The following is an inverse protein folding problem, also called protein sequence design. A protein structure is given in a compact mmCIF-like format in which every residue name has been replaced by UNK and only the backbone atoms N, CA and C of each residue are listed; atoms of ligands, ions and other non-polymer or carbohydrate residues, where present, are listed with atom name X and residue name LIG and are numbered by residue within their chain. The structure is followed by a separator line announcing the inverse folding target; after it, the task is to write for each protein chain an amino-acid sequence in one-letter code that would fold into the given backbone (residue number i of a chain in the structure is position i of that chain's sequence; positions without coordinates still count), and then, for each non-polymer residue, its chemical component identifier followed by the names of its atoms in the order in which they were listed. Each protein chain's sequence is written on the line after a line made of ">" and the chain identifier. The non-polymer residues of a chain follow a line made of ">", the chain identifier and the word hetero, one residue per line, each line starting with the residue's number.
data_IF_817759862750
#
_entry.id   IF_817759862750
#
_cell.length_a   1.000
_cell.length_b   1.000
_cell.length_c   1.000
_cell.angle_alpha   90.00
_cell.angle_beta   90.00
_cell.angle_gamma   90.00
#
_symmetry.space_group_name_H-M   'P 1'
#
loop_
_entity.id
_entity.type
_entity.pdbx_description
1 polymer ?
#
# COMPACT_ATOMS: atom_id res chain seq x y z
N UNK A 1 -38.29 20.30 -14.92
CA UNK A 1 -39.30 19.23 -15.26
C UNK A 1 -38.66 17.70 -15.47
N UNK A 2 -37.70 17.31 -16.31
CA UNK A 2 -36.56 16.33 -16.30
C UNK A 2 -36.40 15.68 -15.13
N UNK A 3 -35.14 16.73 -14.66
CA UNK A 3 -35.09 15.86 -13.25
C UNK A 3 -35.30 15.26 -12.47
N UNK A 4 -36.76 16.03 -12.13
CA UNK A 4 -37.85 15.63 -11.24
C UNK A 4 -38.68 14.32 -11.25
N UNK A 5 -39.08 14.53 -12.83
CA UNK A 5 -40.03 13.03 -13.39
C UNK A 5 -38.80 11.73 -13.51
N UNK A 6 -37.42 12.06 -13.96
CA UNK A 6 -36.33 10.71 -13.72
C UNK A 6 -36.34 10.51 -12.00
N UNK A 7 -36.47 11.78 -11.04
CA UNK A 7 -36.34 10.99 -9.56
C UNK A 7 -37.73 10.38 -9.28
N UNK A 8 -38.52 10.68 -9.35
CA UNK A 8 -40.10 9.77 -9.52
C UNK A 8 -39.61 8.41 -9.85
N UNK A 9 -39.60 8.35 -11.05
CA UNK A 9 -39.58 7.47 -11.83
C UNK A 9 -38.64 6.28 -11.43
N UNK A 10 -37.04 6.63 -10.60
CA UNK A 10 -36.28 5.93 -10.04
C UNK A 10 -36.96 5.28 -8.57
N UNK A 11 -37.75 5.74 -8.16
CA UNK A 11 -38.04 5.77 -6.54
C UNK A 11 -39.48 5.24 -6.92
N UNK A 12 -39.99 4.91 -8.03
CA UNK A 12 -41.25 3.82 -8.51
C UNK A 12 -40.80 2.75 -8.82
N UNK A 13 -39.28 2.40 -8.92
CA UNK A 13 -39.16 1.51 -9.44
C UNK A 13 -38.73 0.31 -8.38
N UNK A 14 -39.24 -0.99 -8.05
CA UNK A 14 -38.94 -1.74 -7.25
C UNK A 14 -37.09 -1.85 -7.38
N UNK A 15 -36.44 -1.57 -6.50
CA UNK A 15 -35.05 -1.84 -6.33
C UNK A 15 -34.63 -3.48 -5.53
N UNK A 16 -35.29 -4.13 -6.42
CA UNK A 16 -35.03 -5.58 -6.18
C UNK A 16 -33.82 -5.60 -6.86
N UNK A 17 -32.47 -7.02 -6.66
CA UNK A 17 -31.42 -6.82 -6.85
C UNK A 17 -31.54 -8.48 -7.19
N UNK A 18 -32.36 -9.06 -6.66
CA UNK A 18 -32.65 -10.85 -6.60
C UNK A 18 -33.64 -11.57 -5.76
N UNK A 19 -34.09 -12.80 -5.86
CA UNK A 19 -34.87 -13.22 -4.98
C UNK A 19 -34.59 -14.38 -4.52
N UNK A 20 -34.28 -14.28 -3.06
CA UNK A 20 -33.80 -15.05 -2.04
C UNK A 20 -34.97 -16.14 -1.22
N UNK A 21 -34.58 -17.61 -1.25
CA UNK A 21 -35.06 -18.47 -0.33
C UNK A 21 -34.69 -18.46 1.06
N UNK A 22 -35.48 -18.48 2.26
CA UNK A 22 -35.43 -18.17 3.81
C UNK A 22 -36.10 -19.56 4.49
N UNK A 23 -36.53 -19.56 5.58
CA UNK A 23 -37.40 -20.53 6.35
C UNK A 23 -38.89 -19.86 6.01
N UNK A 24 -38.91 -18.67 6.04
CA UNK A 24 -40.17 -18.27 5.77
C UNK A 24 -40.62 -18.20 4.46
N UNK A 25 -39.88 -18.61 3.33
CA UNK A 25 -40.51 -18.94 2.18
C UNK A 25 -39.64 -17.99 0.84
N UNK A 26 -40.33 -17.42 -0.16
CA UNK A 26 -39.50 -16.96 -1.16
C UNK A 26 -39.78 -15.24 -1.06
N UNK A 27 -38.65 -14.59 -0.66
CA UNK A 27 -38.68 -13.10 -0.61
C UNK A 27 -37.88 -12.36 -1.90
N UNK A 28 -38.11 -11.03 -1.68
CA UNK A 28 -37.73 -10.61 -2.82
C UNK A 28 -36.69 -9.26 -1.78
N UNK A 29 -35.36 -9.27 -2.51
CA UNK A 29 -34.33 -8.74 -1.79
C UNK A 29 -33.97 -7.47 -2.19
N UNK A 30 -34.42 -6.23 -2.15
CA UNK A 30 -33.94 -5.17 -2.49
C UNK A 30 -32.60 -4.55 -2.43
N UNK A 31 -32.00 -3.73 -2.91
CA UNK A 31 -30.95 -2.94 -2.76
C UNK A 31 -30.56 -2.55 -1.74
N UNK A 32 -29.75 -2.14 -1.10
CA UNK A 32 -29.53 -1.52 0.48
C UNK A 32 -28.37 -0.36 0.40
N UNK A 33 -29.18 0.57 -0.07
CA UNK A 33 -28.08 1.93 0.28
C UNK A 33 -27.63 2.06 0.88
N UNK A 34 -27.63 1.97 1.78
CA UNK A 34 -27.40 1.77 3.29
C UNK A 34 -26.22 1.49 3.69
N UNK A 35 -26.15 -0.28 3.38
CA UNK A 35 -25.11 -1.11 3.11
C UNK A 35 -24.07 -1.03 2.13
N UNK A 36 -24.24 -0.50 1.17
CA UNK A 36 -23.93 0.07 0.12
C UNK A 36 -22.67 1.52 0.27
N UNK A 37 -23.01 2.36 0.89
CA UNK A 37 -22.89 3.45 1.62
C UNK A 37 -21.70 3.47 2.67
N UNK A 38 -22.20 2.65 3.73
CA UNK A 38 -21.34 2.17 4.58
C UNK A 38 -19.54 1.36 4.04
N UNK A 39 -20.17 0.63 3.09
CA UNK A 39 -18.62 -0.08 2.41
C UNK A 39 -17.96 1.13 1.70
N UNK A 40 -18.47 2.04 1.35
CA UNK A 40 -17.69 3.30 0.42
C UNK A 40 -17.01 4.06 1.41
N UNK A 41 -17.64 4.12 2.58
CA UNK A 41 -16.86 5.27 3.65
C UNK A 41 -15.44 4.48 4.44
N UNK A 42 -15.94 3.02 4.73
CA UNK A 42 -14.73 2.31 4.90
C UNK A 42 -13.63 2.50 4.06
N UNK A 43 -14.03 2.01 2.64
CA UNK A 43 -12.84 2.36 1.39
C UNK A 43 -12.49 3.42 1.78
N UNK A 44 -13.64 4.42 1.74
CA UNK A 44 -12.69 6.34 2.11
C UNK A 44 -11.68 6.01 3.26
N UNK A 45 -11.94 5.91 4.16
CA UNK A 45 -11.07 5.73 5.33
C UNK A 45 -9.90 4.76 5.20
N UNK A 46 -9.84 3.94 4.35
CA UNK A 46 -8.73 2.78 3.87
C UNK A 46 -8.01 3.84 2.87
N UNK A 47 -8.46 4.56 1.91
CA UNK A 47 -7.98 5.30 1.14
C UNK A 47 -7.07 6.80 1.98
N UNK A 48 -7.63 7.01 2.90
CA UNK A 48 -7.03 8.16 3.87
C UNK A 48 -5.80 7.64 4.84
N UNK A 49 -6.28 6.46 4.99
CA UNK A 49 -4.83 5.94 5.82
C UNK A 49 -3.68 5.37 5.31
N UNK A 50 -3.58 4.84 3.71
CA UNK A 50 -3.03 4.77 2.86
C UNK A 50 -2.09 6.23 2.63
N UNK A 51 -3.12 7.55 2.55
CA UNK A 51 -2.65 8.72 1.77
C UNK A 51 -1.68 9.12 2.66
N UNK A 52 -2.01 8.81 4.03
CA UNK A 52 -1.52 9.72 5.57
C UNK A 52 -0.24 8.62 5.53
N UNK A 53 -0.05 7.68 5.32
CA UNK A 53 1.19 6.94 5.68
C UNK A 53 2.10 7.33 4.50
N UNK A 54 1.95 7.60 3.32
CA UNK A 54 2.64 7.38 1.86
C UNK A 54 2.90 8.94 1.86
N UNK A 55 2.22 9.76 2.83
CA UNK A 55 2.84 11.25 3.42
C UNK A 55 4.25 11.02 4.36
N UNK A 56 4.11 9.96 5.38
CA UNK A 56 4.93 9.99 6.35
C UNK A 56 6.10 9.52 5.37
N UNK A 57 6.33 7.92 4.68
CA UNK A 57 7.33 7.91 3.98
C UNK A 57 8.35 8.97 3.14
N UNK A 58 7.21 10.04 2.56
CA UNK A 58 7.80 10.98 1.69
C UNK A 58 8.46 12.35 2.44
N UNK A 59 7.86 12.32 3.40
CA UNK A 59 8.64 13.39 4.38
C UNK A 59 9.83 12.90 4.85
N UNK A 60 9.87 11.64 5.35
CA UNK A 60 11.50 11.63 5.79
C UNK A 60 12.49 10.52 5.06
N UNK A 61 11.94 10.07 3.80
CA UNK A 61 12.71 10.00 2.77
C UNK A 61 13.51 11.56 1.91
N UNK A 62 12.07 12.24 1.93
CA UNK A 62 12.65 13.88 1.34
C UNK A 62 13.68 14.08 2.44
N UNK A 63 13.92 14.31 3.86
CA UNK A 63 14.51 14.66 5.18
C UNK A 63 15.97 13.60 5.27
N UNK A 64 16.15 12.55 4.60
CA UNK A 64 17.33 11.70 4.36
C UNK A 64 17.73 12.33 3.01
N UNK A 65 16.98 12.34 1.95
CA UNK A 65 17.66 13.37 1.01
C UNK A 65 18.60 14.36 1.00
N UNK A 66 17.92 15.21 1.75
CA UNK A 66 19.03 16.21 2.14
C UNK A 66 20.14 16.33 2.69
N UNK A 67 20.24 15.02 3.63
CA UNK A 67 21.93 14.74 4.15
C UNK A 67 22.42 14.24 3.35
N UNK A 68 21.95 13.65 2.07
CA UNK A 68 22.94 13.04 0.97
C UNK A 68 23.75 14.41 0.30
N UNK A 69 25.32 14.03 -0.58
CA UNK A 69 25.92 15.03 -0.94
C UNK A 69 24.84 15.17 -2.20
N UNK A 70 25.20 16.71 -2.81
CA UNK A 70 24.07 17.28 -3.97
C UNK A 70 24.75 16.70 -5.09
N UNK A 71 25.23 16.17 -5.49
CA UNK A 71 26.03 14.92 -6.87
C UNK A 71 25.11 14.34 -6.53
N UNK A 72 25.03 13.24 -5.25
CA UNK A 72 24.05 12.37 -5.23
C UNK A 72 22.68 12.41 -5.05
N UNK A 73 22.35 13.62 -4.70
CA UNK A 73 21.12 13.98 -4.75
C UNK A 73 20.58 14.42 -5.96
N UNK A 74 21.19 14.98 -6.84
CA UNK A 74 20.88 15.61 -8.29
C UNK A 74 20.88 14.04 -9.39
N UNK A 75 22.00 13.17 -9.14
CA UNK A 75 22.27 11.51 -9.74
C UNK A 75 20.75 10.81 -9.70
N UNK A 76 20.86 11.11 -8.39
CA UNK A 76 18.97 9.98 -7.81
C UNK A 76 18.37 10.28 -8.86
N UNK A 77 18.08 12.32 -8.54
CA UNK A 77 16.51 12.86 -9.47
C UNK A 77 16.38 12.17 -10.70
N UNK A 78 18.03 13.12 -11.16
CA UNK A 78 18.13 12.22 -12.61
C UNK A 78 17.78 10.87 -13.31
N UNK A 79 17.84 9.91 -12.45
CA UNK A 79 17.64 8.63 -12.88
C UNK A 79 16.56 8.67 -12.33
N UNK A 80 15.82 8.42 -11.06
CA UNK A 80 14.71 7.96 -10.63
C UNK A 80 13.04 9.21 -11.10
N UNK A 81 13.64 10.27 -11.39
CA UNK A 81 12.19 11.42 -11.66
C UNK A 81 12.46 11.63 -13.17
N UNK A 82 13.79 11.45 -13.88
CA UNK A 82 13.83 11.92 -15.41
C UNK A 82 14.20 10.51 -16.06
N UNK A 83 14.67 9.56 -15.48
CA UNK A 83 14.55 8.30 -16.26
C UNK A 83 15.76 8.35 -17.00
N UNK A 84 16.90 8.64 -16.62
CA UNK A 84 18.33 9.03 -17.34
C UNK A 84 19.21 7.66 -16.54
N UNK A 85 19.34 7.03 -17.68
CA UNK A 85 20.53 5.65 -16.98
C UNK A 85 21.70 6.45 -15.90
N UNK A 86 21.60 6.17 -14.58
CA UNK A 86 22.54 6.64 -13.82
C UNK A 86 23.78 5.63 -13.07
N UNK A 87 24.88 5.60 -13.32
CA UNK A 87 25.13 4.03 -12.58
C UNK A 87 25.50 4.45 -10.93
N UNK A 88 25.43 4.29 -10.27
CA UNK A 88 25.76 4.27 -8.46
C UNK A 88 26.37 3.66 -8.10
N UNK A 89 27.39 3.43 -7.48
CA UNK A 89 28.18 2.28 -6.66
C UNK A 89 26.93 1.72 -5.66
N UNK A 90 27.53 0.67 -5.52
CA UNK A 90 26.25 -0.76 -5.25
C UNK A 90 26.15 -0.49 -3.65
N UNK A 91 27.75 -0.02 -3.03
CA UNK A 91 27.16 0.62 -1.39
C UNK A 91 26.13 1.40 -1.30
N UNK A 92 26.03 3.00 -2.56
CA UNK A 92 24.88 3.77 -2.37
C UNK A 92 23.96 3.18 -2.50
N UNK A 93 23.38 2.21 -3.46
CA UNK A 93 22.29 1.61 -3.26
C UNK A 93 22.10 0.70 -2.17
N UNK A 94 22.47 0.14 -1.92
CA UNK A 94 22.69 -0.51 -0.66
C UNK A 94 22.36 0.67 0.62
N UNK A 95 22.64 1.64 0.56
CA UNK A 95 22.20 2.36 1.57
C UNK A 95 20.91 2.90 1.61
N UNK A 96 20.79 3.52 0.30
CA UNK A 96 19.41 3.64 0.05
C UNK A 96 18.31 2.87 0.21
N UNK A 97 18.60 1.54 -0.12
CA UNK A 97 17.43 0.28 0.47
C UNK A 97 17.12 0.03 1.56
N UNK A 98 18.68 0.22 2.72
CA UNK A 98 18.73 -0.07 4.01
C UNK A 98 18.02 1.46 4.75
N UNK A 99 18.03 2.21 4.52
CA UNK A 99 17.10 3.66 4.73
C UNK A 99 15.75 4.02 4.70
N UNK A 100 15.55 2.74 3.12
CA UNK A 100 13.49 3.22 2.40
C UNK A 100 13.33 1.92 3.50
N UNK A 101 13.93 1.22 4.23
CA UNK A 101 13.67 -0.27 4.96
C UNK A 101 13.47 0.49 6.35
N UNK A 102 14.44 0.91 7.01
CA UNK A 102 14.29 1.93 8.43
C UNK A 102 12.97 2.90 8.29
N UNK A 103 12.58 3.32 7.77
CA UNK A 103 11.80 4.04 7.15
C UNK A 103 9.70 3.53 7.69
N UNK A 104 10.21 2.56 6.37
CA UNK A 104 8.90 1.56 6.41
C UNK A 104 8.43 1.12 7.80
N UNK A 105 9.57 0.55 8.68
CA UNK A 105 9.85 -0.18 9.55
C UNK A 105 9.59 0.58 11.19
N UNK A 106 9.64 2.03 10.91
CA UNK A 106 9.47 3.42 11.40
C UNK A 106 7.82 3.45 11.75
N UNK A 107 7.46 3.30 9.92
CA UNK A 107 5.90 4.08 9.82
C UNK A 107 4.55 2.58 10.64
N UNK A 108 5.81 1.19 10.30
CA UNK A 108 4.96 0.30 10.81
C UNK A 108 4.63 0.54 12.13
N UNK A 109 6.03 0.57 13.37
CA UNK A 109 5.49 0.71 14.06
C UNK A 109 4.88 2.29 15.06
N UNK A 110 4.80 2.76 14.13
CA UNK A 110 3.94 3.79 14.78
C UNK A 110 2.33 3.87 14.05
N UNK A 111 2.31 3.01 13.42
CA UNK A 111 0.57 2.45 13.24
C UNK A 111 0.57 1.72 13.66
N UNK A 112 1.04 0.45 14.69
CA UNK A 112 1.10 -0.56 15.53
C UNK A 112 0.75 -1.69 14.82
N UNK A 113 1.56 -1.65 13.52
CA UNK A 113 1.46 -3.23 12.53
C UNK A 113 2.91 -3.83 13.18
N UNK A 114 2.51 -4.96 13.09
CA UNK A 114 4.03 -5.62 13.83
C UNK A 114 4.55 -5.38 11.39
N UNK A 115 5.86 -5.21 11.93
CA UNK A 115 6.73 -5.23 10.61
C UNK A 115 6.95 -6.15 9.87
N UNK A 116 6.11 -6.19 8.36
CA UNK A 116 6.67 -7.45 7.96
C UNK A 116 8.48 -7.99 8.60
N UNK A 117 8.31 -9.20 8.77
CA UNK A 117 10.01 -9.80 9.44
C UNK A 117 10.45 -9.65 7.85
N UNK A 118 11.42 -8.78 8.03
CA UNK A 118 12.34 -8.87 6.97
C UNK A 118 12.93 -10.20 6.78
N UNK A 119 13.51 -10.75 5.60
CA UNK A 119 13.96 -11.88 5.23
C UNK A 119 15.32 -11.26 5.10
N UNK A 120 16.23 -10.66 6.08
CA UNK A 120 17.28 -10.49 6.69
C UNK A 120 17.68 -11.88 6.82
N UNK A 121 18.53 -12.33 5.81
CA UNK A 121 19.40 -13.59 6.45
C UNK A 121 19.72 -13.39 8.04
N UNK A 122 19.22 -13.96 8.90
CA UNK A 122 19.65 -13.86 9.89
C UNK A 122 21.31 -14.76 10.16
N UNK A 123 22.15 -14.23 9.73
CA UNK A 123 23.28 -14.93 9.71
C UNK A 123 23.60 -15.30 11.28
N UNK A 124 23.59 -16.76 10.94
CA UNK A 124 24.23 -17.57 12.36
C UNK A 124 25.12 -17.95 12.51
N UNK A 125 25.80 -18.11 14.05
CA UNK A 125 27.29 -18.30 14.11
C UNK A 125 28.12 -20.04 13.41
N UNK A 126 27.20 -20.34 12.99
CA UNK A 126 27.04 -21.11 11.56
C UNK A 126 26.99 -20.92 10.52
N UNK A 127 28.68 -20.79 10.09
CA UNK A 127 29.18 -20.55 8.47
C UNK A 127 27.89 -21.74 7.55
N UNK A 128 27.98 -23.01 7.84
CA UNK A 128 26.85 -24.06 7.09
C UNK A 128 25.77 -23.34 6.77
N UNK A 129 25.14 -23.23 7.66
CA UNK A 129 24.01 -23.16 7.82
C UNK A 129 23.69 -21.71 7.06
N UNK A 130 24.33 -20.01 7.17
CA UNK A 130 24.43 -19.26 6.22
C UNK A 130 24.67 -19.20 4.71
N UNK A 131 25.84 -20.16 4.03
CA UNK A 131 25.92 -21.09 2.88
C UNK A 131 24.62 -21.44 1.98
N UNK A 132 24.47 -22.37 3.23
CA UNK A 132 22.84 -22.88 2.81
C UNK A 132 22.00 -22.06 2.27
N UNK A 133 21.40 -21.36 2.90
CA UNK A 133 20.16 -20.06 3.15
C UNK A 133 20.49 -18.89 1.82
N UNK A 134 21.83 -18.64 1.85
CA UNK A 134 22.50 -17.98 0.49
C UNK A 134 22.06 -19.00 -0.84
N UNK A 135 22.48 -20.25 -0.73
CA UNK A 135 22.13 -21.21 -1.78
C UNK A 135 20.49 -21.23 -2.23
N UNK A 136 19.90 -21.12 -1.25
CA UNK A 136 18.54 -20.48 -1.45
C UNK A 136 17.68 -19.79 -1.99
N UNK A 137 18.49 -18.71 -1.34
CA UNK A 137 17.85 -16.82 -1.95
C UNK A 137 18.36 -17.26 -3.74
N UNK A 138 19.43 -18.12 -3.85
CA UNK A 138 19.71 -17.40 -5.25
C UNK A 138 19.29 -18.40 -6.29
N UNK A 139 18.65 -19.53 -6.05
CA UNK A 139 17.87 -20.28 -6.68
C UNK A 139 16.20 -20.93 -7.02
N UNK A 140 15.77 -19.44 -6.36
CA UNK A 140 14.30 -18.76 -6.36
C UNK A 140 14.12 -17.54 -7.35
#
# INVERSE_FOLDING_TARGET
>A
MEKEQIRQEFYTRNMSTHTCYGESGMYVQGFRPEVYVLGLLEKQELIDRKIRRNRQRQDYFEAYCLTLPKTLQNGLRDCFMHGIECEFNESVIYKLLDEINEIETAIDYMEGLEPEEEKRIMLTDSIATNIERMCEFLNG
#
